data_IF_199562572706
#
_entry.id   IF_199562572706
#
_cell.length_a   1.000
_cell.length_b   1.000
_cell.length_c   1.000
_cell.angle_alpha   90.00
_cell.angle_beta   90.00
_cell.angle_gamma   90.00
#
_symmetry.space_group_name_H-M   'P 1'
#
loop_
_entity.id
_entity.type
_entity.pdbx_description
1 polymer ?
#
# COMPACT_ATOMS: atom_id res chain seq x y z
N UNK A 1 -15.48 52.16 -43.87
CA UNK A 1 -14.39 51.58 -42.84
C UNK A 1 -14.93 50.47 -42.90
N UNK A 2 -14.52 49.43 -43.50
CA UNK A 2 -14.79 48.25 -43.88
C UNK A 2 -14.73 46.57 -43.54
N UNK A 3 -15.32 46.02 -43.35
CA UNK A 3 -14.93 44.06 -43.43
C UNK A 3 -14.39 43.56 -42.14
N UNK A 4 -15.03 42.82 -41.10
CA UNK A 4 -14.54 41.35 -40.92
C UNK A 4 -13.23 40.83 -40.94
N UNK A 5 -12.62 39.23 -39.83
CA UNK A 5 -13.77 38.55 -39.64
C UNK A 5 -12.51 37.94 -39.07
N UNK A 6 -12.86 36.35 -38.62
CA UNK A 6 -12.32 34.97 -38.35
C UNK A 6 -11.20 35.49 -36.84
N UNK A 7 -10.72 34.34 -36.21
CA UNK A 7 -11.44 33.14 -35.88
C UNK A 7 -11.19 32.35 -34.79
N UNK A 8 -12.11 31.81 -34.39
CA UNK A 8 -11.58 30.39 -33.83
C UNK A 8 -12.55 30.22 -32.16
N UNK A 9 -13.74 29.04 -32.19
CA UNK A 9 -13.91 27.52 -32.65
C UNK A 9 -12.90 27.09 -31.53
N UNK A 10 -12.60 26.39 -31.25
CA UNK A 10 -12.25 25.42 -30.69
C UNK A 10 -12.46 24.66 -29.17
N UNK A 11 -12.92 23.61 -28.52
CA UNK A 11 -12.31 23.65 -26.88
C UNK A 11 -13.83 22.80 -25.74
N UNK A 12 -15.35 22.66 -26.97
CA UNK A 12 -16.11 22.25 -26.22
C UNK A 12 -15.81 20.69 -26.14
N UNK A 13 -14.75 19.60 -25.06
CA UNK A 13 -14.27 18.95 -25.05
C UNK A 13 -13.81 18.43 -23.82
N UNK A 14 -14.29 17.95 -22.83
CA UNK A 14 -13.79 17.39 -21.55
C UNK A 14 -15.08 16.78 -20.78
N UNK A 15 -15.79 16.92 -20.95
CA UNK A 15 -17.27 17.10 -19.57
C UNK A 15 -17.44 15.55 -19.09
N UNK A 16 -17.23 14.46 -20.13
CA UNK A 16 -17.77 13.39 -20.26
C UNK A 16 -16.67 12.30 -19.73
N UNK A 17 -15.18 12.83 -19.77
CA UNK A 17 -14.34 12.09 -19.10
C UNK A 17 -14.35 12.01 -17.60
N UNK A 18 -14.69 13.09 -16.76
CA UNK A 18 -15.04 13.28 -15.10
C UNK A 18 -16.36 12.19 -14.88
N UNK A 19 -17.14 11.81 -15.27
CA UNK A 19 -18.37 11.32 -15.18
C UNK A 19 -18.25 9.90 -15.27
N UNK A 20 -17.72 9.01 -16.22
CA UNK A 20 -17.12 7.90 -16.45
C UNK A 20 -16.05 7.03 -15.36
N UNK A 21 -15.43 8.47 -15.50
CA UNK A 21 -14.27 8.58 -14.46
C UNK A 21 -14.77 7.90 -12.85
N UNK A 22 -16.03 8.13 -12.38
CA UNK A 22 -16.72 8.07 -11.22
C UNK A 22 -16.84 6.44 -10.91
N UNK A 23 -17.10 5.98 -11.88
CA UNK A 23 -18.02 4.57 -11.59
C UNK A 23 -16.94 3.31 -12.05
N UNK A 24 -15.82 3.80 -11.94
CA UNK A 24 -14.61 3.11 -12.29
C UNK A 24 -13.47 2.95 -10.61
N UNK A 25 -14.47 2.38 -9.23
CA UNK A 25 -13.26 2.81 -8.29
C UNK A 25 -13.01 1.47 -8.20
N UNK A 26 -11.38 1.31 -7.50
CA UNK A 26 -10.86 0.62 -6.94
C UNK A 26 -11.20 0.02 -5.35
N UNK A 27 -11.24 -0.79 -5.26
CA UNK A 27 -11.81 -1.18 -3.51
C UNK A 27 -9.91 -1.23 -2.71
N UNK A 28 -9.88 -0.25 -1.97
CA UNK A 28 -8.42 -0.83 -1.45
C UNK A 28 -8.86 -1.20 0.18
N UNK A 29 -7.81 -1.77 0.84
CA UNK A 29 -7.95 -1.67 2.37
C UNK A 29 -6.84 -0.43 2.72
N UNK A 30 -7.58 -0.41 3.74
CA UNK A 30 -6.40 0.97 4.69
C UNK A 30 -4.87 0.11 5.68
N UNK A 31 -4.16 0.85 5.37
CA UNK A 31 -2.90 0.07 6.59
C UNK A 31 -3.22 0.52 7.81
N UNK A 32 -3.79 1.49 7.98
CA UNK A 32 -4.14 1.83 9.02
C UNK A 32 -5.32 1.64 10.43
N UNK A 33 -6.41 1.15 9.53
CA UNK A 33 -7.45 0.49 10.34
C UNK A 33 -7.72 -0.77 9.63
N UNK A 34 -7.07 -1.13 8.56
CA UNK A 34 -7.48 -1.95 8.18
C UNK A 34 -8.73 -2.36 7.78
N UNK A 35 -9.97 -1.56 7.07
CA UNK A 35 -11.16 -1.41 6.47
C UNK A 35 -11.35 -1.27 5.33
N UNK A 36 -11.87 -1.91 4.35
CA UNK A 36 -12.00 -1.54 2.80
C UNK A 36 -12.59 -0.20 2.47
N UNK A 37 -12.56 0.51 1.72
CA UNK A 37 -12.64 1.21 1.13
C UNK A 37 -12.58 1.76 -0.83
N UNK A 38 -13.62 2.24 -1.22
CA UNK A 38 -12.95 2.87 -2.48
C UNK A 38 -13.04 3.85 -2.79
N UNK A 39 -12.11 3.68 -3.67
CA UNK A 39 -11.11 5.19 -4.37
C UNK A 39 -10.82 4.86 -5.75
N UNK A 40 -10.73 6.31 -6.44
CA UNK A 40 -10.87 6.44 -7.91
C UNK A 40 -9.91 5.52 -8.38
N UNK A 41 -9.60 4.50 -9.47
CA UNK A 41 -8.48 4.01 -10.29
C UNK A 41 -7.57 4.53 -10.21
N UNK A 42 -7.59 6.03 -11.14
CA UNK A 42 -5.81 6.72 -10.68
C UNK A 42 -5.78 7.74 -9.18
N UNK A 43 -6.47 7.72 -7.83
CA UNK A 43 -5.47 7.80 -6.97
C UNK A 43 -4.68 7.28 -6.69
N UNK A 44 -3.59 8.37 -6.33
CA UNK A 44 -2.18 7.85 -5.78
C UNK A 44 -2.14 8.05 -3.93
N UNK A 45 -3.30 9.15 -3.22
CA UNK A 45 -3.76 9.08 -2.47
C UNK A 45 -4.90 8.98 -1.86
N UNK A 46 -5.54 8.90 -0.68
CA UNK A 46 -6.86 9.22 -0.32
C UNK A 46 -7.40 9.26 0.96
N UNK A 47 -8.63 9.95 1.60
CA UNK A 47 -8.80 10.01 2.52
C UNK A 47 -9.48 8.42 3.06
N UNK A 48 -9.16 7.73 3.91
CA UNK A 48 -9.94 6.61 4.44
C UNK A 48 -11.01 7.32 5.44
N UNK A 49 -12.60 6.49 4.53
CA UNK A 49 -13.76 7.27 5.38
C UNK A 49 -13.89 6.24 6.68
N UNK A 50 -13.06 5.26 6.93
CA UNK A 50 -13.45 4.81 8.36
C UNK A 50 -12.97 5.63 9.28
N UNK A 51 -11.75 5.80 8.94
CA UNK A 51 -10.30 6.33 10.13
C UNK A 51 -10.23 7.60 9.23
N UNK A 52 -10.53 8.30 8.53
CA UNK A 52 -10.14 9.80 8.83
C UNK A 52 -8.84 10.39 8.23
N UNK A 53 -7.94 9.45 8.02
CA UNK A 53 -6.30 9.31 7.98
C UNK A 53 -5.83 9.43 6.48
N UNK A 54 -5.02 10.41 6.19
CA UNK A 54 -4.71 10.46 4.59
C UNK A 54 -3.76 8.77 4.51
N UNK A 55 -3.82 8.10 3.29
CA UNK A 55 -3.28 6.75 2.88
C UNK A 55 -2.62 6.99 1.70
N UNK A 56 -1.22 6.25 1.47
CA UNK A 56 -0.65 6.24 -0.13
C UNK A 56 -1.85 4.81 -0.71
N UNK A 57 -2.06 5.46 -1.71
CA UNK A 57 -2.70 4.28 -2.64
C UNK A 57 -1.33 3.89 -4.17
N UNK A 58 -0.30 4.48 -4.18
CA UNK A 58 0.14 4.50 -5.31
C UNK A 58 1.27 3.00 -4.72
N UNK A 59 1.67 2.13 -5.89
CA UNK A 59 2.77 1.42 -5.99
C UNK A 59 4.14 2.37 -5.33
N UNK A 60 4.85 1.79 -4.27
CA UNK A 60 5.95 1.93 -4.43
C UNK A 60 7.28 0.97 -4.65
N UNK A 61 7.69 1.69 -5.95
CA UNK A 61 9.25 1.19 -6.34
C UNK A 61 10.53 1.42 -5.58
N UNK A 62 11.65 0.69 -4.89
CA UNK A 62 12.45 1.05 -4.49
C UNK A 62 14.01 0.15 -5.29
N UNK A 63 14.15 1.10 -6.07
CA UNK A 63 15.25 0.70 -7.30
C UNK A 63 16.65 0.90 -6.29
N UNK A 64 16.94 1.75 -5.15
CA UNK A 64 18.30 2.02 -4.74
C UNK A 64 17.95 2.16 -3.05
N UNK A 65 18.99 2.78 -2.15
CA UNK A 65 18.76 2.96 -1.12
C UNK A 65 17.22 3.78 -0.54
N UNK A 66 16.55 2.91 0.48
CA UNK A 66 15.66 4.00 0.96
C UNK A 66 16.08 4.39 2.23
N UNK A 67 16.20 5.74 2.26
CA UNK A 67 16.21 6.39 3.59
C UNK A 67 15.25 7.10 3.99
N UNK A 68 14.27 6.02 4.54
CA UNK A 68 12.95 6.43 5.95
C UNK A 68 12.90 5.47 6.86
N UNK A 69 11.94 5.74 7.92
CA UNK A 69 11.90 4.87 8.92
C UNK A 69 10.88 3.67 8.90
N UNK A 70 9.66 4.31 7.88
CA UNK A 70 8.85 2.85 7.20
C UNK A 70 8.40 3.47 5.90
N UNK A 71 7.95 2.13 5.20
CA UNK A 71 7.69 2.45 3.89
C UNK A 71 6.11 1.76 3.94
N UNK A 72 4.95 2.67 3.73
CA UNK A 72 3.43 2.46 3.66
C UNK A 72 2.65 2.33 2.69
N UNK A 73 1.72 2.14 2.38
CA UNK A 73 1.17 1.61 1.04
C UNK A 73 -0.20 0.74 1.28
N UNK A 74 -1.36 1.25 0.58
CA UNK A 74 -2.24 0.16 -0.10
C UNK A 74 -2.02 -0.53 -1.35
N UNK A 75 -1.16 -0.45 -1.94
CA UNK A 75 -0.77 -0.92 -2.79
C UNK A 75 0.37 -2.03 -2.88
N UNK A 76 1.02 -1.75 -4.02
CA UNK A 76 2.25 -3.04 -3.61
C UNK A 76 2.95 -2.46 -3.74
N UNK A 77 4.45 -3.17 -2.94
CA UNK A 77 5.67 -2.74 -2.62
C UNK A 77 6.21 -3.51 -3.35
N UNK A 78 7.36 -2.76 -4.12
CA UNK A 78 8.30 -3.91 -4.85
C UNK A 78 10.03 -3.37 -4.55
N UNK A 79 10.64 -4.12 -4.35
CA UNK A 79 12.24 -3.48 -4.00
C UNK A 79 12.96 -4.89 -4.74
N UNK A 80 13.44 -3.51 -5.82
CA UNK A 80 14.51 -3.86 -6.75
C UNK A 80 15.73 -4.79 -6.41
N UNK A 81 16.51 -5.40 -7.26
CA UNK A 81 17.67 -5.96 -7.47
C UNK A 81 18.66 -4.98 -5.93
N UNK A 82 18.86 -4.09 -6.99
CA UNK A 82 19.65 -3.10 -6.47
C UNK A 82 19.19 -2.18 -5.19
N UNK A 83 17.77 -2.46 -4.79
CA UNK A 83 16.96 -1.71 -3.77
C UNK A 83 17.52 -2.52 -2.29
N UNK A 84 17.56 -1.01 -1.34
CA UNK A 84 17.89 -1.93 -0.01
C UNK A 84 17.28 -0.78 0.54
N UNK A 85 16.59 -1.56 1.64
CA UNK A 85 14.95 -1.21 2.11
C UNK A 85 15.91 -1.75 3.67
N UNK A 86 16.01 -0.88 4.62
CA UNK A 86 16.71 -0.98 6.29
C UNK A 86 15.55 0.23 7.16
N UNK A 87 14.51 -0.49 7.00
CA UNK A 87 13.29 0.09 7.55
C UNK A 87 12.79 -0.62 9.01
N UNK A 88 12.04 0.11 9.97
CA UNK A 88 11.21 -0.70 11.39
C UNK A 88 10.25 -1.31 10.65
N UNK A 89 9.54 -1.18 9.67
CA UNK A 89 8.21 -1.49 8.82
C UNK A 89 8.09 -1.13 7.50
N UNK A 90 7.65 -2.21 6.94
CA UNK A 90 7.40 -2.30 5.60
C UNK A 90 5.84 -2.70 5.48
N UNK A 91 5.13 -1.87 5.00
CA UNK A 91 3.43 -2.53 4.75
C UNK A 91 2.64 -1.95 3.72
N UNK A 92 2.21 -2.98 2.90
CA UNK A 92 1.53 -3.18 1.88
C UNK A 92 0.78 -4.22 1.78
N UNK A 93 -0.58 -3.48 1.64
CA UNK A 93 -1.77 -4.47 1.51
C UNK A 93 -2.33 -4.95 0.01
N UNK A 94 -1.53 -4.81 -1.07
CA UNK A 94 -1.82 -5.99 -2.31
C UNK A 94 -0.95 -6.53 -2.32
N UNK A 95 0.58 -6.42 -1.63
CA UNK A 95 0.88 -7.72 -1.78
C UNK A 95 2.70 -6.70 -1.38
N UNK A 96 3.98 -7.76 -1.30
CA UNK A 96 5.37 -7.56 -1.26
C UNK A 96 6.14 -7.86 -2.41
N UNK A 97 6.97 -7.26 -3.42
CA UNK A 97 7.98 -8.21 -4.10
C UNK A 97 9.30 -7.35 -3.93
N UNK A 98 10.09 -8.76 -3.20
CA UNK A 98 12.02 -8.33 -2.49
C UNK A 98 12.53 -9.04 -3.52
N UNK A 99 12.99 -8.66 -4.59
CA UNK A 99 14.47 -9.06 -5.63
C UNK A 99 15.68 -8.71 -4.89
N UNK A 100 15.87 -7.34 -3.72
CA UNK A 100 17.25 -7.26 -3.44
C UNK A 100 17.19 -7.31 -1.73
N UNK A 101 17.70 -6.40 -0.99
CA UNK A 101 17.92 -6.67 0.37
C UNK A 101 16.75 -5.56 0.86
N UNK A 102 16.19 -6.17 2.41
CA UNK A 102 14.76 -5.69 3.14
C UNK A 102 15.43 -6.04 4.24
N UNK A 103 15.47 -5.18 5.56
CA UNK A 103 15.18 -5.82 6.68
C UNK A 103 14.51 -5.00 7.72
N UNK A 104 13.53 -5.28 8.36
CA UNK A 104 12.40 -5.20 9.28
C UNK A 104 11.56 -6.21 9.49
N UNK A 105 10.31 -5.34 9.98
CA UNK A 105 9.27 -5.92 9.99
C UNK A 105 8.42 -5.65 8.58
N UNK A 106 8.21 -6.83 8.25
CA UNK A 106 7.34 -6.80 6.86
C UNK A 106 6.19 -7.52 7.24
N UNK A 107 4.86 -6.41 6.65
CA UNK A 107 3.92 -6.92 6.73
C UNK A 107 2.98 -6.69 5.82
N UNK A 108 1.90 -7.77 5.31
CA UNK A 108 1.79 -7.79 3.77
C UNK A 108 -0.03 -7.90 4.04
N UNK A 109 -0.71 -7.62 3.21
CA UNK A 109 -2.31 -8.08 3.26
C UNK A 109 -2.42 -9.05 1.76
N UNK A 110 -0.96 -9.32 1.08
CA UNK A 110 -1.32 -9.80 0.29
C UNK A 110 -0.09 -10.53 0.00
N UNK A 111 0.16 -11.59 -1.35
CA UNK A 111 1.26 -12.54 -1.41
C UNK A 111 3.04 -11.40 -1.02
N UNK A 112 3.51 -12.24 -0.28
CA UNK A 112 5.27 -11.49 -0.03
C UNK A 112 6.08 -12.97 -0.68
N UNK A 113 6.39 -12.07 -1.90
CA UNK A 113 7.41 -12.44 -2.92
C UNK A 113 8.73 -12.67 -2.39
N UNK A 114 9.81 -13.22 -2.75
CA UNK A 114 11.61 -13.00 -2.56
C UNK A 114 11.64 -14.11 -3.41
N UNK A 115 12.24 -13.03 -4.52
CA UNK A 115 13.48 -13.35 -5.71
C UNK A 115 14.31 -14.34 -5.64
N UNK A 116 15.06 -14.96 -6.68
CA UNK A 116 16.24 -15.55 -6.72
C UNK A 116 17.40 -14.77 -5.59
N UNK A 117 17.74 -13.74 -5.76
CA UNK A 117 19.43 -12.80 -5.55
C UNK A 117 18.37 -12.06 -4.03
N UNK A 118 17.12 -12.23 -3.72
CA UNK A 118 16.74 -11.36 -1.99
C UNK A 118 17.33 -11.80 -0.95
N UNK A 119 17.71 -10.75 0.05
CA UNK A 119 18.64 -10.90 1.32
C UNK A 119 16.82 -10.19 2.30
N UNK A 120 16.29 -11.46 2.95
CA UNK A 120 15.41 -10.51 4.02
C UNK A 120 15.68 -10.91 5.56
N UNK A 121 15.54 -9.79 6.55
CA UNK A 121 16.01 -10.05 7.62
C UNK A 121 14.94 -9.19 8.50
N UNK A 122 14.66 -10.02 9.79
CA UNK A 122 12.98 -9.56 10.37
C UNK A 122 12.26 -10.14 10.49
N UNK A 123 11.08 -9.90 10.55
CA UNK A 123 9.34 -10.72 10.53
C UNK A 123 8.93 -10.64 9.70
N UNK A 124 8.20 -11.64 8.84
CA UNK A 124 7.20 -11.35 7.91
C UNK A 124 5.59 -11.93 8.37
N UNK A 125 4.89 -11.30 8.03
CA UNK A 125 3.20 -11.11 8.40
C UNK A 125 2.51 -11.00 7.32
N UNK A 126 2.00 -12.16 6.44
CA UNK A 126 1.74 -11.80 5.06
C UNK A 126 0.84 -13.60 5.23
N UNK A 127 -0.51 -13.19 4.20
CA UNK A 127 -1.30 -14.94 3.85
C UNK A 127 -0.55 -15.69 3.28
N UNK A 128 0.50 -14.80 2.59
CA UNK A 128 1.26 -16.02 1.43
C UNK A 128 2.48 -15.96 1.52
N UNK A 129 3.24 -16.40 1.65
CA UNK A 129 5.50 -15.99 1.51
C UNK A 129 6.05 -17.40 0.09
N UNK A 130 5.64 -16.49 -0.64
CA UNK A 130 6.48 -17.46 -2.32
C UNK A 130 8.10 -17.14 -2.06
N UNK A 131 9.04 -18.31 -1.89
CA UNK A 131 10.57 -17.78 -1.70
C UNK A 131 10.38 -18.65 -2.94
N UNK A 132 11.66 -17.83 -4.16
CA UNK A 132 12.26 -18.20 -5.43
C UNK A 132 13.81 -18.87 -4.94
N UNK A 133 14.31 -20.02 -5.24
CA UNK A 133 15.23 -20.82 -5.38
C UNK A 133 16.69 -19.65 -5.13
N UNK A 134 17.20 -19.79 -4.30
CA UNK A 134 18.60 -18.69 -4.02
C UNK A 134 18.05 -17.50 -2.97
N UNK A 135 17.35 -17.22 -2.63
CA UNK A 135 16.77 -16.57 -1.55
C UNK A 135 17.30 -17.33 -0.33
N UNK A 136 17.92 -16.30 0.61
CA UNK A 136 18.26 -15.83 1.69
C UNK A 136 17.14 -15.24 3.07
N UNK A 137 17.04 -16.19 3.89
CA UNK A 137 15.71 -15.59 5.12
C UNK A 137 16.49 -15.79 6.14
N UNK A 138 17.04 -14.60 7.25
CA UNK A 138 17.31 -14.48 8.10
C UNK A 138 15.91 -14.01 9.06
N UNK A 139 15.18 -14.51 9.37
CA UNK A 139 13.83 -14.73 10.00
C UNK A 139 13.81 -14.74 11.36
N UNK A 140 13.14 -13.98 12.30
CA UNK A 140 13.16 -14.19 13.45
C UNK A 140 11.61 -14.65 13.78
N UNK A 141 10.55 -14.20 12.90
CA UNK A 141 9.50 -15.08 13.84
C UNK A 141 8.40 -14.85 11.91
N UNK A 142 8.06 -15.60 11.73
CA UNK A 142 6.61 -15.43 10.29
C UNK A 142 5.69 -16.32 11.08
N UNK A 143 4.57 -15.09 10.41
CA UNK A 143 2.85 -15.37 10.96
C UNK A 143 1.90 -15.44 9.71
N UNK A 144 0.86 -16.20 9.93
CA UNK A 144 0.11 -15.95 8.57
C UNK A 144 -0.91 -15.58 9.54
N UNK A 145 -1.16 -14.50 9.78
CA UNK A 145 -2.86 -13.70 10.04
C UNK A 145 -3.39 -14.23 9.68
N UNK A 146 -5.05 -14.56 10.02
CA UNK A 146 -6.64 -14.88 9.62
C UNK A 146 -6.90 -13.28 9.12
N UNK A 147 -6.36 -12.03 10.10
CA UNK A 147 -6.47 -11.04 9.21
C UNK A 147 -5.17 -10.05 9.13
N UNK A 148 -4.83 -10.07 7.68
CA UNK A 148 -3.29 -9.74 7.59
C UNK A 148 -3.13 -7.82 7.28
N UNK A 149 -4.00 -7.44 7.67
CA UNK A 149 -4.05 -5.77 7.64
C UNK A 149 -5.09 -5.25 9.12
N UNK A 150 -4.34 -4.70 10.06
CA UNK A 150 -5.48 -3.88 10.98
C UNK A 150 -5.04 -4.56 12.59
N UNK A 151 -4.16 -5.70 12.36
CA UNK A 151 -3.40 -6.12 13.64
C UNK A 151 -2.02 -6.08 13.94
N UNK A 152 -1.40 -6.03 12.92
CA UNK A 152 0.12 -5.68 13.30
C UNK A 152 0.29 -4.69 14.05
N UNK A 153 0.76 -5.39 15.31
CA UNK A 153 1.50 -4.19 16.19
C UNK A 153 2.05 -3.33 15.37
N UNK A 154 1.81 -2.50 15.16
CA UNK A 154 3.08 -1.13 14.51
C UNK A 154 3.63 -0.92 15.87
N UNK A 155 4.57 -0.83 16.32
CA UNK A 155 5.56 -0.31 16.98
C UNK A 155 4.83 0.90 16.91
N UNK A 156 4.75 1.20 18.41
CA UNK A 156 3.86 2.53 18.64
C UNK A 156 4.00 3.85 18.25
N UNK A 157 4.35 4.19 17.03
CA UNK A 157 4.91 5.74 17.03
C UNK A 157 3.27 6.27 17.04
N UNK A 158 3.25 6.87 18.83
CA UNK A 158 2.47 7.20 19.51
C UNK A 158 0.88 7.40 18.56
N UNK A 159 0.24 6.59 19.21
CA UNK A 159 -0.96 6.46 19.11
C UNK A 159 -2.19 5.88 20.07
N UNK A 160 -3.36 6.05 20.97
CA UNK A 160 -3.84 5.93 21.73
C UNK A 160 -4.64 4.46 21.66
N UNK A 161 -4.13 3.74 22.62
CA UNK A 161 -5.31 2.52 22.97
C UNK A 161 -6.67 2.27 22.42
N UNK A 162 -6.79 2.24 21.22
CA UNK A 162 -8.16 2.04 20.87
C UNK A 162 -8.37 0.46 21.62
N UNK A 163 -9.01 0.52 22.54
CA UNK A 163 -9.69 -0.67 23.31
C UNK A 163 -11.34 -0.79 21.98
N UNK A 164 -11.17 -2.10 21.13
CA UNK A 164 -12.30 -2.41 20.98
C UNK A 164 -13.30 -2.85 21.72
N UNK A 165 -14.51 -2.00 21.88
CA UNK A 165 -15.40 -2.57 22.56
C UNK A 165 -16.53 -3.00 21.85
N UNK A 166 -16.62 -4.81 22.37
CA UNK A 166 -17.53 -5.36 21.84
C UNK A 166 -19.20 -4.71 22.09
N UNK A 167 -19.73 -4.73 21.11
CA UNK A 167 -21.36 -4.35 21.12
C UNK A 167 -22.03 -5.73 21.79
N UNK A 168 -22.42 -5.02 22.68
CA UNK A 168 -23.50 -6.01 23.71
C UNK A 168 -24.80 -6.48 22.91
N UNK A 169 -24.63 -7.85 23.02
CA UNK A 169 -25.98 -8.10 22.69
C UNK A 169 -27.14 -7.66 22.86
N UNK A 170 -28.02 -7.48 22.56
CA UNK A 170 -29.51 -7.59 22.67
C UNK A 170 -30.18 -8.51 23.03
N UNK A 171 -31.10 -8.76 23.86
CA UNK A 171 -31.78 -9.36 24.68
C UNK A 171 -33.51 -8.61 25.37
#
# INVERSE_FOLDING_TARGET
MTRQATSNMDGEGDQVSGILGRLSGRSVRCYNCGEWFRVAVRAESASCTHCFKQVHIRDITVKEQFWGSSIMTCGRIAIGRKGFARVKLIVACHGIDIEGHAEGLVASGGPVRLGRDAFFKGTIEAPSLIVDPGAIIEVASIKVPSNPIGQIELPKLGAGRVIASTPAARA
#
